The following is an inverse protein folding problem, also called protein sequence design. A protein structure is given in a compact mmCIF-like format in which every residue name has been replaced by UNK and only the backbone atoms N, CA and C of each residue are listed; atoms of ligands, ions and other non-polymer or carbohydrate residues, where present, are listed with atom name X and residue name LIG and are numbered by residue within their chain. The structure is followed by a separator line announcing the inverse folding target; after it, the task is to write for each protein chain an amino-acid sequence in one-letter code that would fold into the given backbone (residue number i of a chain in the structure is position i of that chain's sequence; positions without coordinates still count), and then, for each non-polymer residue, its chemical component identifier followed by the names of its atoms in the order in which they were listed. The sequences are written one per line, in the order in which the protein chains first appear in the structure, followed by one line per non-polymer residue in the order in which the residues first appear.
data_IF_872349937807
#
_entry.id   IF_872349937807
#
_cell.length_a   1.000
_cell.length_b   1.000
_cell.length_c   1.000
_cell.angle_alpha   90.00
_cell.angle_beta   90.00
_cell.angle_gamma   90.00
#
_symmetry.space_group_name_H-M   'P 1'
#
loop_
_entity.id
_entity.type
_entity.pdbx_description
1 polymer ?
#
# COMPACT_ATOMS: atom_id res chain seq x y z
N UNK A 1 5.71 13.56 -14.18
CA UNK A 1 5.14 13.12 -14.82
C UNK A 1 4.14 12.00 -14.94
N UNK A 2 4.23 10.87 -14.46
CA UNK A 2 3.07 9.28 -14.36
C UNK A 2 1.87 9.38 -13.35
N UNK A 3 2.35 10.41 -12.36
CA UNK A 3 0.90 10.61 -11.71
C UNK A 3 -0.01 11.55 -12.77
N UNK A 4 0.10 12.32 -13.01
CA UNK A 4 -0.66 13.33 -13.83
C UNK A 4 -1.07 12.58 -15.26
N UNK A 5 -0.67 11.78 -15.81
CA UNK A 5 -0.76 10.72 -17.45
C UNK A 5 -1.60 9.82 -16.90
N UNK A 6 -1.63 9.19 -15.54
CA UNK A 6 -2.57 8.13 -15.14
C UNK A 6 -3.94 8.83 -14.12
N UNK A 7 -4.19 10.22 -14.34
CA UNK A 7 -4.98 10.85 -13.76
C UNK A 7 -5.34 10.30 -12.33
N UNK A 8 -4.12 10.33 -11.44
CA UNK A 8 -3.84 9.46 -9.82
C UNK A 8 -4.09 11.23 -9.27
N UNK A 9 -5.03 10.91 -8.22
CA UNK A 9 -5.20 11.94 -7.34
C UNK A 9 -3.88 11.36 -6.05
N UNK A 10 -3.05 12.41 -5.69
CA UNK A 10 -2.39 11.66 -4.70
C UNK A 10 -2.62 12.24 -3.59
N UNK A 11 -3.26 11.11 -2.73
CA UNK A 11 -3.81 10.83 -1.41
C UNK A 11 -2.80 10.50 -0.35
N UNK A 12 -1.84 11.60 -0.17
CA UNK A 12 -0.72 11.22 0.69
C UNK A 12 -1.16 11.47 2.07
N UNK A 13 -1.28 10.29 3.20
CA UNK A 13 -1.76 10.65 4.66
C UNK A 13 -0.77 11.05 5.34
N UNK A 14 -1.43 12.39 5.97
CA UNK A 14 -0.70 13.19 6.78
C UNK A 14 -0.58 12.32 8.39
N UNK A 15 0.83 12.58 8.35
CA UNK A 15 1.54 11.59 9.92
C UNK A 15 0.62 12.57 11.27
N UNK A 16 0.11 12.13 12.16
CA UNK A 16 -0.37 12.40 13.18
C UNK A 16 0.12 14.04 13.56
N UNK A 17 1.22 14.05 13.84
CA UNK A 17 2.47 15.25 13.97
C UNK A 17 2.37 15.90 12.93
N UNK A 18 1.41 16.15 11.66
CA UNK A 18 1.72 17.47 10.55
C UNK A 18 1.00 18.24 10.89
N UNK A 19 2.15 19.23 10.12
CA UNK A 19 2.16 20.47 10.79
C UNK A 19 1.73 21.32 9.12
N UNK A 20 0.89 22.34 9.19
CA UNK A 20 0.79 22.82 8.15
C UNK A 20 2.14 23.47 7.41
N UNK A 21 2.30 23.44 5.91
CA UNK A 21 3.26 24.46 5.15
C UNK A 21 2.72 26.05 4.62
N UNK A 22 4.33 26.60 4.72
CA UNK A 22 3.62 27.78 4.26
C UNK A 22 3.10 28.03 2.92
N UNK A 23 2.05 28.39 2.67
CA UNK A 23 1.77 28.55 1.13
C UNK A 23 2.37 28.85 0.06
N UNK A 24 4.02 28.64 0.62
CA UNK A 24 4.78 29.14 -1.23
C UNK A 24 4.94 28.14 -2.03
N UNK A 25 4.46 26.91 -2.20
CA UNK A 25 4.38 26.09 -3.61
C UNK A 25 2.97 25.34 -3.81
N UNK A 26 2.51 25.57 -4.97
CA UNK A 26 1.28 24.82 -5.34
C UNK A 26 0.71 23.36 -4.76
N UNK A 27 1.43 22.71 -3.95
CA UNK A 27 1.53 21.58 -3.55
C UNK A 27 0.88 21.82 -1.72
N UNK A 28 0.93 22.81 -1.38
CA UNK A 28 0.96 23.48 -0.09
C UNK A 28 -0.02 23.40 0.35
N UNK A 29 -1.24 23.81 -0.46
CA UNK A 29 -2.53 24.18 -0.66
C UNK A 29 -3.46 22.94 -0.44
N UNK A 30 -3.25 21.90 -1.09
CA UNK A 30 -3.91 20.76 -0.96
C UNK A 30 -3.82 19.74 0.31
N UNK A 31 -2.06 19.97 0.68
CA UNK A 31 -1.99 18.98 1.45
C UNK A 31 -2.50 19.87 2.88
N UNK A 32 -2.79 21.19 3.12
CA UNK A 32 -2.79 21.53 4.26
C UNK A 32 -4.31 21.28 4.49
N UNK A 33 -5.16 21.35 3.23
CA UNK A 33 -6.52 20.90 3.20
C UNK A 33 -6.55 19.98 3.40
N UNK A 34 -5.65 18.66 3.44
CA UNK A 34 -6.24 17.44 3.79
C UNK A 34 -5.83 17.00 5.23
N UNK A 35 -4.90 18.38 5.67
CA UNK A 35 -4.51 18.38 6.77
C UNK A 35 -5.73 18.73 7.74
N UNK A 36 -6.13 19.92 7.60
CA UNK A 36 -7.39 20.36 8.58
C UNK A 36 -8.67 19.17 8.34
N UNK A 37 -8.89 19.00 7.22
CA UNK A 37 -9.92 17.87 7.08
C UNK A 37 -9.78 16.70 7.72
N UNK A 38 -8.50 16.27 8.05
CA UNK A 38 -8.12 15.34 8.68
C UNK A 38 -8.31 15.23 10.58
N UNK A 39 -7.93 16.65 10.81
CA UNK A 39 -7.82 16.84 12.15
C UNK A 39 -9.59 16.91 12.43
N UNK A 40 -10.20 17.65 11.47
CA UNK A 40 -11.93 17.42 11.92
C UNK A 40 -12.52 16.27 11.58
N UNK A 41 -12.26 15.66 10.92
CA UNK A 41 -13.14 14.14 10.87
C UNK A 41 -12.29 13.25 11.32
N UNK A 42 -10.79 13.30 11.81
CA UNK A 42 -9.95 12.36 12.31
C UNK A 42 -9.04 11.13 11.80
N UNK A 43 -8.42 10.94 12.13
CA UNK A 43 -7.02 9.81 11.67
C UNK A 43 -7.86 8.42 11.19
N UNK A 44 -9.01 7.74 11.55
CA UNK A 44 -9.69 6.31 11.85
C UNK A 44 -10.47 7.06 10.12
N UNK A 45 -11.48 7.97 9.93
CA UNK A 45 -12.38 8.18 9.51
C UNK A 45 -11.87 8.39 7.95
N UNK A 46 -10.65 9.34 8.02
CA UNK A 46 -9.63 9.77 6.28
C UNK A 46 -9.03 8.75 5.98
N UNK A 47 -8.68 7.51 6.85
CA UNK A 47 -7.83 6.39 6.76
C UNK A 47 -9.06 5.41 5.76
N UNK A 48 -10.26 5.23 6.15
CA UNK A 48 -11.01 4.81 5.56
C UNK A 48 -11.64 5.21 4.25
N UNK A 49 -11.48 6.69 4.32
CA UNK A 49 -12.05 7.27 2.93
C UNK A 49 -11.19 7.62 2.09
N UNK A 50 -9.78 6.88 2.25
CA UNK A 50 -8.36 7.39 1.51
C UNK A 50 -8.22 6.15 0.79
N UNK A 51 -8.61 4.87 0.95
CA UNK A 51 -8.73 3.49 0.52
C UNK A 51 -7.50 2.88 1.72
N UNK A 52 -6.59 3.65 2.69
CA UNK A 52 -5.66 2.81 3.61
C UNK A 52 -5.89 1.59 3.69
N UNK A 53 -7.23 1.00 3.91
CA UNK A 53 -6.93 -0.60 4.01
C UNK A 53 -6.71 -1.39 2.99
N UNK A 54 -6.83 -1.24 1.66
CA UNK A 54 -6.27 -1.69 0.44
C UNK A 54 -5.02 -1.39 0.22
N UNK A 55 -4.24 -0.64 0.56
CA UNK A 55 -2.83 0.07 0.85
C UNK A 55 -2.24 -1.10 1.90
N UNK A 56 -2.67 -0.71 2.54
CA UNK A 56 -2.02 -1.55 3.78
C UNK A 56 -2.26 -2.98 3.92
N UNK A 57 -3.24 -3.63 3.06
CA UNK A 57 -3.59 -5.01 2.28
C UNK A 57 -2.19 -5.22 1.30
N UNK A 58 -1.92 -4.59 0.62
CA UNK A 58 -0.88 -4.37 -0.58
C UNK A 58 0.24 -4.30 0.43
N UNK A 59 0.62 -3.95 1.32
CA UNK A 59 1.95 -3.58 2.04
C UNK A 59 1.97 -4.84 2.85
N UNK A 60 0.97 -5.65 2.97
CA UNK A 60 1.50 -6.71 4.40
C UNK A 60 1.37 -8.07 3.03
N UNK A 61 0.88 -7.84 2.17
CA UNK A 61 1.40 -9.03 0.66
C UNK A 61 2.89 -8.66 0.40
N UNK A 62 2.98 -7.00 0.42
CA UNK A 62 4.59 -7.33 -0.14
C UNK A 62 5.80 -7.74 1.02
N UNK A 63 5.26 -7.53 2.26
CA UNK A 63 6.15 -7.87 3.09
C UNK A 63 6.46 -9.34 3.17
N UNK A 64 5.13 -10.28 2.90
CA UNK A 64 4.77 -11.70 3.02
C UNK A 64 5.90 -12.45 1.80
N UNK A 65 5.88 -11.30 0.57
CA UNK A 65 6.69 -11.80 -0.64
C UNK A 65 8.12 -11.43 -0.59
N UNK A 66 8.80 -10.80 0.28
CA UNK A 66 9.69 -10.23 0.63
C UNK A 66 10.77 -11.26 2.00
N UNK A 67 9.36 -11.88 3.09
CA UNK A 67 10.02 -13.05 3.82
C UNK A 67 10.16 -14.14 2.91
N UNK A 68 9.66 -14.08 2.27
CA UNK A 68 9.00 -15.37 0.99
C UNK A 68 10.85 -15.58 0.54
N UNK A 69 11.52 -16.39 0.86
CA UNK A 69 12.73 -16.58 0.13
C UNK A 69 13.79 -15.71 0.13
N UNK A 70 15.37 -16.51 -0.20
CA UNK A 70 16.14 -15.48 -0.27
C UNK A 70 16.24 -13.89 -0.95
N UNK A 71 17.24 -13.13 -0.97
CA UNK A 71 17.40 -12.30 -1.97
C UNK A 71 17.30 -12.29 -3.23
N UNK A 72 16.39 -11.99 -4.45
CA UNK A 72 16.46 -12.34 -5.66
C UNK A 72 17.62 -11.87 -6.29
N UNK A 73 18.57 -12.50 -6.54
CA UNK A 73 20.13 -12.63 -6.68
C UNK A 73 20.36 -12.70 -8.21
N UNK A 74 19.83 -13.01 -9.01
CA UNK A 74 19.92 -12.72 -10.37
C UNK A 74 19.94 -11.06 -11.05
N UNK A 75 20.74 -11.11 -11.68
CA UNK A 75 20.62 -9.43 -12.54
C UNK A 75 19.82 -10.25 -13.63
N UNK A 76 20.35 -10.74 -14.25
CA UNK A 76 19.25 -10.59 -15.69
C UNK A 76 17.56 -10.40 -15.21
N UNK A 77 16.76 -9.54 -15.60
CA UNK A 77 15.55 -9.18 -15.49
C UNK A 77 14.47 -10.28 -15.96
N UNK A 78 14.67 -11.48 -17.28
CA UNK A 78 13.30 -11.70 -16.93
C UNK A 78 13.72 -12.99 -16.48
N UNK A 79 14.87 -13.70 -15.26
CA UNK A 79 15.08 -14.62 -14.60
C UNK A 79 14.59 -14.03 -13.21
N UNK A 80 14.87 -12.44 -12.74
CA UNK A 80 13.87 -11.64 -11.61
C UNK A 80 12.46 -12.44 -11.99
N UNK A 81 12.39 -11.43 -12.87
CA UNK A 81 10.29 -11.56 -13.27
C UNK A 81 9.93 -13.18 -12.84
N UNK A 82 10.96 -14.10 -13.62
CA UNK A 82 10.60 -15.65 -12.94
C UNK A 82 10.48 -15.92 -11.85
N UNK A 83 11.70 -15.67 -10.93
CA UNK A 83 11.73 -16.03 -9.25
C UNK A 83 10.57 -15.08 -8.85
N UNK A 84 10.20 -13.74 -9.14
CA UNK A 84 9.05 -13.65 -8.52
C UNK A 84 7.72 -14.18 -8.76
N UNK A 85 7.33 -14.70 -9.85
CA UNK A 85 6.04 -15.23 -10.52
C UNK A 85 6.38 -16.56 -9.64
N UNK A 86 7.31 -17.08 -9.23
CA UNK A 86 7.33 -18.35 -8.95
C UNK A 86 6.81 -18.05 -7.07
N UNK A 87 7.14 -17.40 -6.29
CA UNK A 87 7.32 -16.68 -5.31
C UNK A 87 5.81 -16.72 -5.41
N UNK A 88 5.12 -15.50 -6.16
CA UNK A 88 3.91 -15.46 -5.85
C UNK A 88 2.58 -16.67 -6.16
N UNK A 89 3.70 -17.42 -7.14
CA UNK A 89 2.45 -18.62 -7.13
C UNK A 89 2.15 -20.06 -5.70
N UNK A 90 3.66 -20.09 -5.06
CA UNK A 90 3.82 -20.72 -4.08
C UNK A 90 2.72 -20.01 -2.84
N UNK A 91 3.02 -18.84 -2.51
CA UNK A 91 2.31 -18.18 -1.67
C UNK A 91 0.67 -17.94 -1.96
N UNK A 92 0.00 -17.79 -3.38
CA UNK A 92 -1.51 -18.23 -3.33
C UNK A 92 -1.61 -19.31 -3.12
N UNK A 93 -0.85 -20.71 -3.45
CA UNK A 93 -1.20 -22.33 -3.16
C UNK A 93 -1.11 -22.49 -1.73
N UNK A 94 -0.18 -21.93 -0.69
CA UNK A 94 -0.30 -22.09 0.88
C UNK A 94 -1.82 -21.49 1.23
N UNK A 95 -2.20 -20.11 0.41
CA UNK A 95 -3.30 -19.45 1.38
C UNK A 95 -4.53 -19.76 0.27
N UNK A 96 -4.30 -20.73 -0.80
CA UNK A 96 -5.52 -21.78 -0.62
C UNK A 96 -5.73 -23.12 -0.02
N UNK A 97 -4.29 -23.79 0.65
CA UNK A 97 -4.78 -25.02 1.27
C UNK A 97 -4.92 -24.38 2.48
N UNK A 98 -4.35 -23.78 3.13
CA UNK A 98 -4.90 -22.92 4.45
C UNK A 98 -6.37 -22.23 4.46
N UNK A 99 -6.81 -21.98 3.30
CA UNK A 99 -8.32 -21.78 3.67
C UNK A 99 -9.52 -23.12 3.70
N UNK A 100 -8.90 -23.97 3.03
CA UNK A 100 -10.12 -25.50 2.99
C UNK A 100 -10.27 -26.48 4.09
N UNK A 101 -9.18 -25.93 5.30
CA UNK A 101 -9.35 -26.42 6.44
C UNK A 101 -10.03 -25.34 7.62
N UNK A 102 -10.41 -24.59 7.08
CA UNK A 102 -11.11 -23.74 8.58
C UNK A 102 -12.69 -24.00 8.24
N UNK A 103 -13.35 -25.27 8.62
CA UNK A 103 -14.43 -24.70 8.46
C UNK A 103 -14.83 -24.28 10.25
N UNK A 104 -15.92 -23.30 10.07
CA UNK A 104 -16.65 -22.59 11.33
C UNK A 104 -17.11 -23.50 11.52
N UNK A 105 -17.54 -24.20 12.80
CA UNK A 105 -18.66 -24.94 13.64
C UNK A 105 -18.98 -24.22 14.41
N UNK A 106 -20.71 -24.70 13.76
CA UNK A 106 -21.72 -23.44 14.25
C UNK A 106 -22.25 -23.84 15.81
#
# INVERSE_FOLDING_TARGET
AAILEHRAEPIIPIRRNGRAWKPDCPAAIPRNEILRATRCVGGSIRKKWAGYHIRSRVEARMNRLKLFGDRIVSRDPDRQTAGIQIRIAIMNRYSSLGRDEIEAIA
#
